data_IF_382933733951
#
_entry.id   IF_382933733951
#
_cell.length_a   1.000
_cell.length_b   1.000
_cell.length_c   1.000
_cell.angle_alpha   90.00
_cell.angle_beta   90.00
_cell.angle_gamma   90.00
#
_symmetry.space_group_name_H-M   'P 1'
#
loop_
_entity.id
_entity.type
_entity.pdbx_description
1 polymer ?
#
# COMPACT_ATOMS: atom_id res chain seq x y z
N UNK A 1 32.60 -14.82 3.50
CA UNK A 1 31.35 -15.11 4.50
C UNK A 1 30.00 -13.97 3.65
N UNK A 2 29.00 -15.24 3.42
CA UNK A 2 28.08 -14.63 2.26
C UNK A 2 26.59 -13.57 3.07
N UNK A 3 27.37 -12.46 2.58
CA UNK A 3 26.23 -11.44 3.21
C UNK A 3 24.47 -11.40 2.87
N UNK A 4 24.05 -12.69 3.26
CA UNK A 4 22.82 -12.73 2.85
C UNK A 4 21.91 -12.39 3.74
N UNK A 5 20.62 -11.62 3.72
CA UNK A 5 19.65 -10.96 4.75
C UNK A 5 18.72 -12.02 5.08
N UNK A 6 18.42 -12.76 6.03
CA UNK A 6 17.85 -13.57 6.60
C UNK A 6 16.61 -13.53 5.80
N UNK A 7 15.71 -14.35 5.67
CA UNK A 7 14.39 -14.64 5.35
C UNK A 7 13.12 -13.56 5.92
N UNK A 8 13.61 -13.96 7.23
CA UNK A 8 12.48 -13.24 8.03
C UNK A 8 12.90 -11.57 8.14
N UNK A 9 13.94 -10.70 8.12
CA UNK A 9 14.36 -9.63 7.86
C UNK A 9 14.07 -9.09 6.02
N UNK A 10 14.05 -10.11 5.61
CA UNK A 10 13.67 -9.39 4.06
C UNK A 10 12.25 -9.13 3.79
N UNK A 11 11.13 -10.70 4.74
CA UNK A 11 9.69 -10.61 4.73
C UNK A 11 9.50 -9.57 5.65
N UNK A 12 10.46 -9.18 7.12
CA UNK A 12 9.39 -7.71 7.54
C UNK A 12 10.07 -6.32 7.02
N UNK A 13 11.20 -6.44 6.19
CA UNK A 13 10.98 -5.26 4.96
C UNK A 13 10.22 -5.03 4.52
N UNK A 14 9.41 -6.19 3.49
CA UNK A 14 7.99 -5.97 2.86
C UNK A 14 7.16 -5.46 3.48
N UNK A 15 6.47 -6.04 4.69
CA UNK A 15 5.64 -5.66 5.78
C UNK A 15 6.14 -4.00 5.69
N UNK A 16 6.76 -3.34 6.51
CA UNK A 16 7.09 -2.35 6.74
C UNK A 16 6.86 -1.65 5.29
N UNK A 17 6.95 -1.73 4.37
CA UNK A 17 6.94 -0.77 3.01
C UNK A 17 5.23 -0.90 2.31
N UNK A 18 4.66 -2.13 2.76
CA UNK A 18 3.51 -1.99 3.16
C UNK A 18 2.80 -0.80 4.33
N UNK A 19 2.97 -1.01 4.97
CA UNK A 19 2.93 -0.16 6.59
C UNK A 19 3.28 1.28 5.61
N UNK A 20 4.04 1.55 5.17
CA UNK A 20 4.41 2.67 4.79
C UNK A 20 3.56 3.63 3.61
N UNK A 21 3.46 2.77 2.58
CA UNK A 21 2.12 3.21 1.86
C UNK A 21 0.67 3.00 2.27
N UNK A 22 0.28 2.44 3.55
CA UNK A 22 -0.59 2.63 3.93
C UNK A 22 -0.63 3.96 4.84
N UNK A 23 0.40 4.70 5.68
CA UNK A 23 0.36 5.52 6.29
C UNK A 23 0.39 6.85 5.41
N UNK A 24 0.99 7.07 3.92
CA UNK A 24 0.96 7.58 2.79
C UNK A 24 -0.68 7.79 2.66
N UNK A 25 -1.57 7.06 2.58
CA UNK A 25 -2.40 7.34 2.16
C UNK A 25 -3.52 8.06 3.68
N UNK A 26 -3.38 7.24 4.87
CA UNK A 26 -3.99 7.73 5.78
C UNK A 26 -3.48 9.02 5.95
N UNK A 27 -2.61 9.72 6.25
CA UNK A 27 -1.77 10.54 6.55
C UNK A 27 -2.13 11.71 5.84
N UNK A 28 -3.04 11.67 4.42
CA UNK A 28 -3.14 12.72 3.49
C UNK A 28 -4.70 13.70 4.31
N UNK A 29 -4.77 13.51 5.62
CA UNK A 29 -5.74 14.20 6.18
C UNK A 29 -5.67 16.10 6.17
N UNK A 30 -4.98 16.19 5.01
CA UNK A 30 -4.95 17.56 4.72
C UNK A 30 -6.25 17.82 3.29
N UNK A 31 -7.25 18.06 4.03
CA UNK A 31 -8.43 17.85 3.59
C UNK A 31 -8.43 18.92 2.39
N UNK A 32 -7.61 19.35 1.80
CA UNK A 32 -7.86 20.94 0.73
C UNK A 32 -7.63 20.05 -0.48
N UNK A 33 -6.88 19.22 -0.49
CA UNK A 33 -6.87 18.19 -2.08
C UNK A 33 -7.40 16.80 -2.07
N UNK A 34 -8.35 16.27 -0.83
CA UNK A 34 -8.92 14.99 -1.51
C UNK A 34 -10.08 14.67 -2.74
N UNK A 35 -10.87 16.04 -3.41
CA UNK A 35 -11.54 16.01 -4.07
C UNK A 35 -11.41 16.53 -5.37
N UNK A 36 -10.10 16.67 -5.62
CA UNK A 36 -9.88 17.28 -6.91
C UNK A 36 -8.32 16.57 -7.26
N UNK A 37 -8.73 15.12 -7.40
CA UNK A 37 -8.01 14.19 -6.75
C UNK A 37 -7.41 13.10 -7.68
N UNK A 38 -7.03 13.69 -9.27
CA UNK A 38 -6.45 12.64 -10.20
C UNK A 38 -5.12 12.45 -9.71
N UNK A 39 -4.64 13.47 -9.26
CA UNK A 39 -3.09 13.14 -8.68
C UNK A 39 -2.93 12.06 -7.66
N UNK A 40 -3.92 11.98 -6.93
CA UNK A 40 -3.52 11.14 -5.94
C UNK A 40 -3.62 9.53 -5.52
N UNK A 41 -5.09 9.19 -7.09
CA UNK A 41 -5.53 8.59 -7.15
C UNK A 41 -3.94 7.59 -8.24
N UNK A 42 -3.54 8.26 -8.85
CA UNK A 42 -2.27 8.16 -9.72
C UNK A 42 -0.84 7.74 -8.83
N UNK A 43 -1.07 9.02 -7.48
CA UNK A 43 0.52 8.47 -6.67
C UNK A 43 -0.10 6.79 -6.07
N UNK A 44 -1.04 6.52 -5.43
CA UNK A 44 -1.33 5.48 -5.00
C UNK A 44 -1.04 4.13 -5.96
N UNK A 45 -1.76 4.38 -7.35
CA UNK A 45 -1.71 3.29 -8.50
C UNK A 45 0.15 3.08 -8.74
N UNK A 46 0.77 4.04 -8.78
CA UNK A 46 2.63 4.23 -8.68
C UNK A 46 2.80 3.61 -7.38
N UNK A 47 2.30 3.73 -6.46
CA UNK A 47 2.57 2.97 -5.02
C UNK A 47 2.70 1.50 -5.02
N UNK A 48 1.09 1.25 -5.95
CA UNK A 48 0.81 -0.39 -6.15
C UNK A 48 1.70 -1.00 -6.54
N UNK A 49 1.98 -0.15 -7.69
CA UNK A 49 2.84 -0.97 -8.63
C UNK A 49 3.95 -1.17 -8.19
N UNK A 50 4.73 -0.29 -7.70
CA UNK A 50 6.04 -0.20 -7.24
C UNK A 50 5.95 -1.46 -5.73
N UNK A 51 5.27 -1.39 -5.15
CA UNK A 51 5.18 -2.73 -4.12
C UNK A 51 5.14 -3.81 -4.73
N UNK A 52 4.24 -4.01 -5.75
CA UNK A 52 4.00 -5.37 -6.54
C UNK A 52 5.25 -5.61 -7.20
N UNK A 53 6.12 -4.86 -7.71
CA UNK A 53 7.34 -5.76 -8.00
C UNK A 53 8.27 -5.94 -6.97
N UNK A 54 8.26 -5.21 -5.90
CA UNK A 54 9.19 -5.89 -4.39
C UNK A 54 8.57 -7.35 -3.95
N UNK A 55 7.21 -7.54 -4.30
CA UNK A 55 6.49 -8.79 -3.96
C UNK A 55 6.77 -9.84 -5.15
N UNK A 56 6.60 -9.25 -6.58
CA UNK A 56 7.35 -10.10 -7.58
C UNK A 56 8.98 -10.62 -7.53
N UNK A 57 9.71 -9.75 -7.05
CA UNK A 57 11.20 -10.04 -6.70
C UNK A 57 11.14 -10.74 -5.69
N UNK A 58 10.93 -11.04 -4.65
CA UNK A 58 10.57 -11.69 -3.40
C UNK A 58 10.04 -13.03 -3.35
N UNK A 59 9.24 -13.09 -4.85
CA UNK A 59 8.70 -14.49 -5.22
C UNK A 59 10.02 -15.09 -5.94
N UNK A 60 9.99 -14.71 -6.84
CA UNK A 60 11.50 -14.70 -7.49
C UNK A 60 12.88 -15.28 -7.07
N UNK A 61 13.03 -14.74 -5.94
CA UNK A 61 14.34 -15.30 -5.17
C UNK A 61 14.03 -16.06 -3.85
N UNK A 62 12.55 -16.87 -3.57
CA UNK A 62 12.05 -17.74 -2.91
C UNK A 62 12.04 -17.02 -1.88
N UNK A 63 12.29 -16.33 -1.04
CA UNK A 63 11.62 -15.19 0.01
C UNK A 63 10.81 -15.69 0.65
N UNK A 64 9.42 -15.51 -0.39
CA UNK A 64 7.96 -15.86 -0.49
C UNK A 64 7.07 -16.69 -1.34
N UNK A 65 5.94 -17.42 -1.08
CA UNK A 65 5.79 -17.85 -2.51
C UNK A 65 4.93 -17.35 -2.64
N UNK A 66 4.16 -17.72 -4.34
CA UNK A 66 3.74 -16.84 -5.23
C UNK A 66 1.88 -16.64 -4.37
N UNK A 67 1.57 -17.45 -3.42
CA UNK A 67 0.52 -17.58 -3.23
C UNK A 67 0.65 -16.47 -1.76
N UNK A 68 1.24 -16.42 -0.91
CA UNK A 68 1.93 -15.56 -0.11
C UNK A 68 2.14 -13.85 -0.44
N UNK A 69 2.96 -14.05 -1.68
CA UNK A 69 2.67 -12.55 -2.53
C UNK A 69 1.30 -12.17 -2.91
N UNK A 70 0.35 -13.15 -3.86
CA UNK A 70 -0.56 -12.39 -4.07
C UNK A 70 -1.22 -12.34 -2.84
N UNK A 71 -1.82 -12.94 -1.75
CA UNK A 71 -2.56 -12.47 -0.31
C UNK A 71 -2.07 -11.02 0.11
N UNK A 72 -0.59 -11.18 0.19
CA UNK A 72 0.09 -9.51 0.44
C UNK A 72 -0.54 -8.52 -0.21
N UNK A 73 -0.99 -9.01 -1.90
CA UNK A 73 -1.58 -7.66 -2.88
C UNK A 73 -2.94 -7.79 -2.12
N UNK A 74 -3.32 -8.06 -1.98
CA UNK A 74 -5.47 -8.76 -1.84
C UNK A 74 -5.55 -7.71 -0.68
N UNK A 75 -4.54 -8.14 0.49
CA UNK A 75 -4.97 -7.68 1.50
C UNK A 75 -4.57 -5.82 1.60
N UNK A 76 -3.26 -5.37 1.55
CA UNK A 76 -3.33 -3.55 1.04
C UNK A 76 -4.45 -3.28 0.03
N UNK A 77 -4.76 -3.90 -0.85
CA UNK A 77 -5.70 -3.37 -2.04
C UNK A 77 -6.86 -3.27 -1.04
N UNK A 78 -7.64 -4.20 -0.22
CA UNK A 78 -8.59 -4.10 0.18
C UNK A 78 -8.72 -2.78 1.36
N UNK A 79 -6.99 -2.96 2.36
CA UNK A 79 -7.30 -1.79 3.21
C UNK A 79 -7.48 -0.57 2.30
N UNK A 80 -6.65 -0.26 1.22
CA UNK A 80 -6.62 1.26 0.42
C UNK A 80 -8.02 1.23 0.16
N UNK A 81 -9.13 0.51 -0.13
CA UNK A 81 -10.26 1.04 -0.37
C UNK A 81 -11.40 1.02 0.48
N UNK A 82 -11.39 0.13 2.03
CA UNK A 82 -11.56 0.99 3.15
C UNK A 82 -11.22 2.27 3.45
N UNK A 83 -9.74 2.87 3.17
CA UNK A 83 -9.47 3.97 3.53
C UNK A 83 -10.06 5.25 2.34
N UNK A 84 -10.37 4.58 1.24
CA UNK A 84 -10.66 5.55 0.16
C UNK A 84 -12.62 5.58 0.29
N UNK A 85 -12.88 4.76 0.84
CA UNK A 85 -14.32 4.75 1.06
C UNK A 85 -14.46 5.47 2.04
N UNK A 86 -13.52 5.51 3.42
CA UNK A 86 -13.98 6.28 4.76
C UNK A 86 -13.87 8.15 4.17
N UNK A 87 -12.65 7.89 3.66
CA UNK A 87 -12.23 9.50 3.11
C UNK A 87 -13.25 9.81 2.42
N UNK A 88 -14.28 9.45 0.98
CA UNK A 88 -15.09 9.99 0.65
C UNK A 88 -16.33 10.04 1.27
N UNK A 89 -16.78 9.18 2.12
CA UNK A 89 -18.28 9.38 3.37
C UNK A 89 -17.97 10.69 4.05
N UNK A 90 -16.57 11.00 4.81
CA UNK A 90 -16.16 12.18 5.26
C UNK A 90 -16.20 13.68 4.50
N UNK A 91 -15.94 13.55 3.41
CA UNK A 91 -15.83 14.36 2.29
C UNK A 91 -17.70 14.70 2.19
N UNK A 92 -18.08 13.64 1.65
CA UNK A 92 -19.66 14.15 1.63
C UNK A 92 -20.62 14.96 2.87
N UNK A 93 -20.04 14.13 3.67
CA UNK A 93 -20.79 14.73 5.22
C UNK A 93 -20.35 16.05 5.35
N UNK A 94 -19.03 16.12 4.98
CA UNK A 94 -18.84 17.88 5.39
C UNK A 94 -19.39 18.72 4.31
N UNK A 95 -19.98 18.10 2.89
CA UNK A 95 -20.62 18.85 2.67
C UNK A 95 -22.64 19.04 2.87
N UNK A 96 -22.43 18.64 3.69
CA UNK A 96 -24.45 18.86 3.68
C UNK A 96 -24.30 19.48 4.89
N UNK A 97 -23.24 19.75 5.86
CA UNK A 97 -23.09 20.73 7.13
C UNK A 97 -22.75 22.41 7.13
#
# INVERSE_FOLDING_TARGET
>A
MSNLIPVEEAVAILYKDAERIKNLVSNQQNHQCIAQCKAFEEVIDTQMYGFSKQVEFAVKIGIITQAEGHQLMVDLEKELNEVYSDIYNEVYDEQKG
#
